data_IF_290901453865
#
_entry.id   IF_290901453865
#
_cell.length_a   1.000
_cell.length_b   1.000
_cell.length_c   1.000
_cell.angle_alpha   90.00
_cell.angle_beta   90.00
_cell.angle_gamma   90.00
#
_symmetry.space_group_name_H-M   'P 1'
#
loop_
_entity.id
_entity.type
_entity.pdbx_description
1 polymer ?
#
# COMPACT_ATOMS: atom_id res chain seq x y z
N UNK A 1 3.85 6.77 36.63
CA UNK A 1 3.13 7.11 35.57
C UNK A 1 3.49 5.44 35.37
N UNK A 2 2.40 4.71 34.95
CA UNK A 2 2.71 3.10 34.47
C UNK A 2 2.65 3.36 32.92
N UNK A 3 4.03 2.94 32.62
CA UNK A 3 4.37 2.71 31.55
C UNK A 3 3.45 2.10 30.21
N UNK A 4 2.09 2.09 29.66
CA UNK A 4 1.63 1.41 28.50
C UNK A 4 2.16 0.40 28.13
N UNK A 5 2.61 -0.81 27.83
CA UNK A 5 3.07 -1.32 26.90
C UNK A 5 2.31 -1.71 25.63
N UNK A 6 3.48 -1.09 24.71
CA UNK A 6 2.72 -0.52 23.43
C UNK A 6 2.50 -2.16 22.90
N UNK A 7 0.87 -2.21 21.89
CA UNK A 7 1.13 -2.98 21.61
C UNK A 7 1.53 -3.78 20.12
N UNK A 8 2.46 -4.88 20.13
CA UNK A 8 3.43 -5.02 19.36
C UNK A 8 2.17 -4.89 17.54
N UNK A 9 2.57 -4.56 16.31
CA UNK A 9 1.73 -4.63 15.50
C UNK A 9 2.23 -6.55 15.25
N UNK A 10 1.24 -7.40 14.12
CA UNK A 10 1.57 -8.86 13.83
C UNK A 10 2.53 -8.19 12.93
N UNK A 11 2.97 -9.90 12.41
CA UNK A 11 4.16 -9.65 11.67
C UNK A 11 3.67 -10.24 10.24
N UNK A 12 3.78 -9.89 9.28
CA UNK A 12 3.18 -10.17 8.44
C UNK A 12 3.22 -11.42 8.05
N UNK A 13 4.37 -12.58 8.17
CA UNK A 13 4.19 -13.67 8.51
C UNK A 13 2.76 -14.41 9.02
N UNK A 14 2.21 -13.87 10.22
CA UNK A 14 1.24 -14.37 10.79
C UNK A 14 0.02 -13.68 9.95
N UNK A 15 -0.42 -12.69 9.53
CA UNK A 15 -0.96 -11.71 8.90
C UNK A 15 -1.67 -12.60 7.22
N UNK A 16 -0.60 -12.98 6.94
CA UNK A 16 -0.65 -13.89 5.47
C UNK A 16 -0.51 -15.18 5.96
N UNK A 17 -0.34 -16.07 6.89
CA UNK A 17 -0.70 -17.51 6.90
C UNK A 17 -1.68 -18.01 6.41
N UNK A 18 -1.51 -18.57 5.31
CA UNK A 18 -2.97 -19.73 5.11
C UNK A 18 -3.54 -19.04 4.02
N UNK A 19 -3.10 -17.59 3.91
CA UNK A 19 -3.55 -16.68 2.66
C UNK A 19 -3.06 -16.90 1.15
N UNK A 20 -1.79 -17.22 1.19
CA UNK A 20 -1.61 -17.49 0.12
C UNK A 20 -1.50 -18.55 -0.78
N UNK A 21 -2.67 -19.08 -0.84
CA UNK A 21 -3.34 -19.81 -1.38
C UNK A 21 -3.79 -18.87 -2.47
N UNK A 22 -3.47 -18.86 -3.66
CA UNK A 22 -3.64 -18.12 -4.64
C UNK A 22 -4.73 -18.86 -5.39
N UNK A 23 -6.13 -17.92 -5.29
CA UNK A 23 -7.39 -18.44 -6.26
C UNK A 23 -7.03 -17.54 -7.57
N UNK A 24 -6.34 -17.59 -8.71
CA UNK A 24 -5.79 -16.66 -9.68
C UNK A 24 -6.24 -17.44 -10.72
N UNK A 25 -7.11 -17.33 -11.62
CA UNK A 25 -7.04 -18.31 -12.71
C UNK A 25 -6.58 -17.59 -14.27
N UNK A 26 -5.76 -16.57 -14.08
CA UNK A 26 -4.91 -15.97 -15.22
C UNK A 26 -3.36 -16.36 -14.88
N UNK A 27 -2.87 -17.38 -15.91
CA UNK A 27 -2.05 -18.05 -15.74
C UNK A 27 -0.57 -17.51 -15.87
N UNK A 28 -0.44 -16.30 -16.54
CA UNK A 28 0.36 -15.42 -16.87
C UNK A 28 0.87 -14.50 -15.32
N UNK A 29 -0.30 -13.79 -14.96
CA UNK A 29 -0.40 -13.28 -13.09
C UNK A 29 0.22 -14.57 -12.47
N UNK A 30 -0.55 -15.74 -12.62
CA UNK A 30 -0.07 -16.97 -11.42
C UNK A 30 1.39 -16.90 -11.66
N UNK A 31 1.66 -16.93 -12.69
CA UNK A 31 3.32 -17.10 -12.88
C UNK A 31 4.03 -16.27 -12.29
N UNK A 32 3.69 -15.13 -12.52
CA UNK A 32 4.34 -13.74 -11.99
C UNK A 32 4.35 -13.31 -10.35
N UNK A 33 3.11 -13.81 -10.03
CA UNK A 33 3.05 -13.75 -8.55
C UNK A 33 4.51 -15.04 -7.98
N UNK A 34 3.86 -16.27 -8.80
CA UNK A 34 5.44 -17.30 -8.15
C UNK A 34 6.61 -17.02 -8.30
N UNK A 35 6.88 -16.14 -8.98
CA UNK A 35 8.24 -15.62 -9.64
C UNK A 35 8.54 -14.46 -8.48
N UNK A 36 7.92 -13.69 -8.01
CA UNK A 36 8.02 -12.54 -7.57
C UNK A 36 8.23 -12.74 -5.71
N UNK A 37 7.29 -14.05 -5.42
CA UNK A 37 7.51 -14.31 -4.15
C UNK A 37 8.75 -15.44 -4.11
N UNK A 38 9.22 -16.00 -4.81
CA UNK A 38 10.66 -16.64 -5.10
C UNK A 38 11.61 -15.67 -4.73
N UNK A 39 11.42 -14.31 -5.36
CA UNK A 39 12.65 -13.35 -5.55
C UNK A 39 12.60 -12.27 -3.94
N UNK A 40 11.55 -12.61 -3.62
CA UNK A 40 11.56 -11.99 -2.11
C UNK A 40 12.05 -10.75 -2.28
N UNK A 41 12.47 -9.48 -1.20
CA UNK A 41 12.65 -8.31 -1.37
C UNK A 41 14.39 -8.52 -1.16
N UNK A 42 14.85 -8.10 -2.24
CA UNK A 42 16.20 -8.16 -2.44
C UNK A 42 17.07 -6.90 -1.85
N UNK A 43 16.47 -5.90 -1.34
CA UNK A 43 16.40 -4.80 -0.50
C UNK A 43 17.04 -4.97 0.81
N UNK A 44 15.93 -5.50 1.11
CA UNK A 44 15.86 -5.77 3.25
C UNK A 44 15.98 -7.34 3.32
N UNK A 45 16.32 -8.37 2.39
CA UNK A 45 16.13 -9.82 2.28
C UNK A 45 15.48 -10.29 3.16
N UNK A 46 14.04 -9.12 3.01
CA UNK A 46 12.40 -10.26 4.09
C UNK A 46 11.71 -10.79 2.73
N UNK A 47 11.19 -11.51 3.36
CA UNK A 47 9.72 -12.27 2.74
C UNK A 47 8.96 -11.25 1.97
N UNK A 48 8.48 -11.44 0.41
CA UNK A 48 6.99 -11.28 0.19
C UNK A 48 5.95 -11.60 0.24
N UNK A 49 4.44 -10.86 0.30
CA UNK A 49 3.86 -11.85 0.50
C UNK A 49 2.39 -11.47 -0.52
N UNK A 50 1.70 -12.09 -1.22
CA UNK A 50 0.73 -12.32 -2.02
C UNK A 50 -0.23 -11.35 -1.06
N UNK A 51 -0.75 -10.36 -1.24
CA UNK A 51 -1.60 -9.64 -0.99
C UNK A 51 -3.19 -9.20 -1.70
N UNK A 52 -2.73 -9.48 -2.97
CA UNK A 52 -4.19 -9.60 -4.40
C UNK A 52 -3.92 -9.08 -5.17
N UNK A 53 -5.48 -9.34 -6.00
CA UNK A 53 -5.22 -8.41 -7.51
C UNK A 53 -6.01 -7.35 -6.96
N UNK A 54 -5.82 -6.48 -7.90
CA UNK A 54 -6.45 -5.60 -8.38
C UNK A 54 -7.01 -5.67 -9.65
N UNK A 55 -8.89 -5.25 -9.40
CA UNK A 55 -9.59 -5.18 -11.07
C UNK A 55 -9.01 -3.92 -11.53
N UNK A 56 -8.53 -3.25 -12.59
CA UNK A 56 -8.60 -1.55 -13.15
C UNK A 56 -9.83 -2.09 -13.80
N UNK A 57 -9.53 -0.80 -14.68
CA UNK A 57 -10.85 -0.39 -15.73
C UNK A 57 -10.39 -1.39 -16.75
N UNK A 58 -9.62 -1.38 -17.25
CA UNK A 58 -9.31 -1.97 -18.11
C UNK A 58 -8.82 -3.86 -18.03
N UNK A 59 -8.66 -4.91 -18.36
CA UNK A 59 -8.84 -5.91 -17.72
C UNK A 59 -7.10 -6.34 -17.94
N UNK A 60 -6.69 -6.09 -18.74
CA UNK A 60 -5.38 -5.85 -19.28
C UNK A 60 -4.48 -5.18 -18.40
N UNK A 61 -4.55 -4.29 -17.56
CA UNK A 61 -4.06 -3.67 -16.52
C UNK A 61 -4.30 -4.52 -14.93
N UNK A 62 -4.85 -5.63 -15.14
CA UNK A 62 -5.09 -6.51 -13.72
C UNK A 62 -3.73 -6.50 -13.58
N UNK A 63 -3.61 -6.18 -12.32
CA UNK A 63 -2.63 -6.06 -11.06
C UNK A 63 -2.21 -6.77 -9.94
N UNK A 64 -1.24 -7.86 -9.81
CA UNK A 64 -0.75 -8.50 -8.76
C UNK A 64 -0.75 -7.48 -8.04
N UNK A 65 -0.80 -7.52 -6.50
CA UNK A 65 -0.05 -7.00 -5.33
C UNK A 65 0.85 -8.05 -4.70
N UNK A 66 1.67 -7.75 -4.18
CA UNK A 66 2.52 -7.96 -3.59
C UNK A 66 2.81 -7.08 -2.09
N UNK A 67 3.22 -7.08 -0.99
CA UNK A 67 3.67 -6.50 0.70
C UNK A 67 5.00 -7.27 0.77
N UNK A 68 5.26 -6.49 1.33
CA UNK A 68 7.13 -6.62 1.95
C UNK A 68 7.04 -5.55 3.47
N UNK A 69 7.81 -6.02 4.55
CA UNK A 69 8.42 -5.05 5.29
C UNK A 69 9.04 -4.07 4.78
N UNK A 70 9.61 -2.90 4.84
CA UNK A 70 10.25 -1.91 4.71
C UNK A 70 11.19 -1.70 5.46
N UNK A 71 12.41 -0.82 5.04
CA UNK A 71 13.36 -0.11 6.11
C UNK A 71 14.10 0.84 5.76
N UNK A 72 12.47 2.29 5.76
CA UNK A 72 13.28 3.41 4.68
C UNK A 72 13.93 4.25 5.97
N UNK A 73 13.94 3.95 7.18
CA UNK A 73 14.23 4.77 8.56
C UNK A 73 15.52 4.00 9.52
N UNK A 74 16.68 3.02 8.60
CA UNK A 74 17.59 2.58 9.16
C UNK A 74 18.18 3.67 10.11
N UNK A 75 17.93 3.78 11.36
CA UNK A 75 19.13 4.42 12.26
C UNK A 75 18.22 5.09 13.56
N UNK A 76 17.09 5.09 13.23
CA UNK A 76 16.22 6.25 14.35
C UNK A 76 15.29 5.02 15.30
N UNK A 77 15.20 5.32 16.63
CA UNK A 77 14.45 4.90 17.25
C UNK A 77 13.11 4.69 16.75
N UNK A 78 12.24 4.35 16.07
CA UNK A 78 11.27 4.52 15.54
C UNK A 78 10.05 3.91 15.53
N UNK A 79 9.12 4.57 16.43
CA UNK A 79 7.80 3.71 17.64
C UNK A 79 7.18 2.85 15.96
N UNK A 80 7.03 2.81 14.73
CA UNK A 80 6.90 3.04 13.47
C UNK A 80 6.70 1.39 12.96
N UNK A 81 6.00 0.87 11.85
CA UNK A 81 6.34 -0.33 11.75
C UNK A 81 6.07 0.08 10.24
N UNK A 82 7.04 -0.18 9.19
CA UNK A 82 7.13 0.22 7.58
C UNK A 82 6.83 -0.85 6.65
N UNK A 83 6.15 -0.72 5.56
CA UNK A 83 5.69 -1.61 4.32
C UNK A 83 5.70 -1.05 3.17
N UNK A 84 6.08 -2.07 2.05
CA UNK A 84 5.66 -1.80 0.78
C UNK A 84 4.99 -2.29 -0.02
N UNK A 85 3.75 -1.66 -0.18
CA UNK A 85 2.87 -2.56 -1.32
C UNK A 85 3.56 -2.22 -2.92
N UNK A 86 3.60 -2.98 -3.83
CA UNK A 86 4.63 -3.24 -5.30
C UNK A 86 2.71 -4.21 -5.98
N UNK A 87 3.04 -3.59 -7.32
CA UNK A 87 1.78 -4.34 -8.32
C UNK A 87 2.48 -4.58 -9.23
N UNK A 88 2.18 -5.82 -9.69
CA UNK A 88 3.34 -6.29 -11.10
C UNK A 88 2.17 -6.78 -12.31
N UNK A 89 1.96 -6.13 -13.30
CA UNK A 89 1.06 -6.17 -14.66
C UNK A 89 1.46 -8.00 -15.08
N UNK A 90 0.69 -8.68 -15.54
CA UNK A 90 0.73 -10.09 -16.18
C UNK A 90 2.14 -10.05 -17.67
N UNK A 91 3.04 -9.27 -17.56
CA UNK A 91 4.17 -8.89 -18.24
C UNK A 91 5.09 -8.98 -17.17
N UNK A 92 5.29 -9.11 -16.43
CA UNK A 92 6.14 -9.02 -15.34
C UNK A 92 6.63 -7.74 -14.67
N UNK A 93 5.78 -6.53 -15.45
CA UNK A 93 6.15 -5.25 -14.94
C UNK A 93 5.97 -4.81 -13.57
N UNK A 94 6.68 -3.87 -13.40
CA UNK A 94 6.31 -2.72 -12.17
C UNK A 94 5.28 -1.92 -12.33
N UNK A 95 4.50 -1.75 -12.20
CA UNK A 95 3.01 -0.65 -12.63
C UNK A 95 2.75 0.37 -11.15
N UNK A 96 3.07 -0.35 -9.90
CA UNK A 96 2.93 0.15 -8.87
C UNK A 96 3.80 0.03 -7.59
N UNK A 97 3.52 1.27 -7.37
CA UNK A 97 4.65 1.25 -5.30
C UNK A 97 4.31 2.34 -4.89
N UNK A 98 3.82 1.53 -3.26
CA UNK A 98 3.61 2.40 -2.34
C UNK A 98 4.27 1.93 -0.95
N UNK A 99 4.87 3.22 -0.36
CA UNK A 99 5.15 2.87 1.08
C UNK A 99 4.58 3.55 2.24
N UNK A 100 3.92 2.93 3.14
CA UNK A 100 3.00 2.65 3.95
C UNK A 100 4.13 2.76 5.54
N UNK A 101 3.66 3.45 6.50
CA UNK A 101 3.69 3.44 8.09
C UNK A 101 2.89 3.32 8.74
N UNK A 102 2.98 2.09 9.69
CA UNK A 102 1.68 2.14 10.57
C UNK A 102 2.72 2.45 12.12
N UNK A 103 1.45 3.20 12.63
CA UNK A 103 2.04 4.05 14.02
C UNK A 103 0.95 3.15 15.10
N UNK A 104 1.54 2.53 16.02
CA UNK A 104 0.58 2.50 17.00
C UNK A 104 0.53 3.28 18.65
N UNK A 105 0.09 3.65 18.73
CA UNK A 105 -0.14 4.55 20.29
C UNK A 105 -1.55 4.60 20.87
N UNK A 106 -1.26 3.63 22.37
CA UNK A 106 -2.12 3.13 23.18
C UNK A 106 -3.24 2.14 22.10
N UNK A 107 -4.50 2.76 22.25
CA UNK A 107 -5.74 2.44 21.22
C UNK A 107 -5.57 2.80 19.85
N UNK A 108 -4.97 3.74 19.60
CA UNK A 108 -5.17 4.44 18.21
C UNK A 108 -3.63 3.69 17.30
N UNK A 109 -4.17 2.90 16.74
CA UNK A 109 -3.14 2.20 15.30
C UNK A 109 -3.77 3.16 13.65
N UNK A 110 -2.97 3.50 13.42
CA UNK A 110 -3.20 4.15 12.09
C UNK A 110 -2.64 3.65 11.22
N UNK A 111 -2.41 3.35 9.60
CA UNK A 111 -1.83 3.77 8.73
C UNK A 111 -1.80 4.69 7.56
N UNK A 112 -0.55 5.12 7.54
CA UNK A 112 -0.21 6.34 6.96
C UNK A 112 0.36 6.01 5.67
N UNK A 113 -0.19 6.47 4.13
CA UNK A 113 0.31 6.68 2.86
C UNK A 113 1.64 7.28 2.84
N UNK A 114 2.80 7.34 2.59
CA UNK A 114 3.99 8.05 2.35
C UNK A 114 4.13 8.55 1.59
N UNK A 115 4.08 7.38 0.48
CA UNK A 115 4.00 7.64 -0.88
C UNK A 115 3.37 6.58 -1.42
N UNK A 116 3.25 7.15 -2.89
CA UNK A 116 2.68 6.45 -3.85
C UNK A 116 3.28 6.40 -5.62
N UNK A 117 3.46 5.81 -6.27
CA UNK A 117 3.52 5.68 -7.78
C UNK A 117 2.92 4.86 -8.40
N UNK A 118 2.64 5.47 -9.43
CA UNK A 118 1.78 4.63 -10.80
C UNK A 118 2.92 4.89 -12.07
N UNK A 119 3.39 3.84 -12.38
CA UNK A 119 4.64 3.98 -13.46
C UNK A 119 3.76 4.94 -14.65
N UNK A 120 4.70 5.62 -14.74
CA UNK A 120 4.36 6.70 -16.80
C UNK A 120 3.71 5.73 -17.91
N UNK A 121 3.05 5.89 -18.39
CA UNK A 121 1.73 4.96 -19.12
C UNK A 121 0.81 3.96 -18.80
N UNK A 122 0.97 4.11 -17.54
CA UNK A 122 -0.07 2.96 -16.49
C UNK A 122 -1.00 3.96 -15.88
N UNK A 123 -1.03 5.61 -15.76
CA UNK A 123 -1.78 6.34 -15.23
C UNK A 123 -3.38 6.34 -15.79
N UNK A 124 -4.59 6.44 -15.48
CA UNK A 124 -6.06 6.84 -15.72
C UNK A 124 -6.52 5.03 -16.36
N UNK A 125 -6.02 4.32 -15.84
CA UNK A 125 -6.11 2.63 -16.46
C UNK A 125 -7.16 2.25 -14.84
N UNK A 126 -6.77 2.96 -13.71
CA UNK A 126 -7.33 2.62 -12.34
C UNK A 126 -6.56 1.31 -11.58
N UNK A 127 -5.31 1.55 -11.82
CA UNK A 127 -4.31 0.88 -11.12
C UNK A 127 -4.23 1.45 -9.90
N UNK A 128 -3.99 2.68 -9.49
CA UNK A 128 -3.60 3.78 -8.30
C UNK A 128 -5.34 3.37 -7.46
N UNK A 129 -5.85 3.11 -8.04
CA UNK A 129 -7.33 3.08 -7.26
C UNK A 129 -7.35 1.34 -6.22
N UNK A 130 -7.10 0.66 -7.47
CA UNK A 130 -6.93 -0.77 -6.90
C UNK A 130 -5.74 -0.89 -5.74
N UNK A 131 -5.04 -0.36 -5.90
CA UNK A 131 -3.74 -0.20 -5.12
C UNK A 131 -4.06 0.25 -3.87
N UNK A 132 -5.37 1.56 -3.45
CA UNK A 132 -5.82 1.94 -2.36
C UNK A 132 -6.90 0.98 -2.04
N UNK A 133 -7.53 0.49 -2.57
CA UNK A 133 -8.37 -0.86 -2.48
C UNK A 133 -7.21 -1.88 -1.26
N UNK A 134 -6.22 -2.22 -2.12
CA UNK A 134 -5.49 -3.28 -1.30
C UNK A 134 -4.79 -2.57 -0.16
N UNK A 135 -4.52 -1.39 -0.02
CA UNK A 135 -4.11 -0.89 1.33
C UNK A 135 -5.02 -0.80 2.28
N UNK A 136 -6.41 -0.75 1.68
CA UNK A 136 -7.16 -0.19 2.61
C UNK A 136 -7.88 -1.80 3.41
N UNK A 137 -7.56 -2.79 2.47
CA UNK A 137 -8.06 -4.33 3.02
C UNK A 137 -6.43 -4.60 4.37
N UNK A 138 -5.48 -4.57 3.88
CA UNK A 138 -4.42 -4.28 4.51
C UNK A 138 -4.44 -3.69 6.08
N UNK A 139 -4.96 -2.52 5.70
CA UNK A 139 -4.96 -1.57 7.31
C UNK A 139 -5.76 -2.14 8.31
N UNK A 140 -7.09 -3.03 7.40
CA UNK A 140 -8.23 -3.56 8.31
C UNK A 140 -7.33 -4.57 8.91
N UNK A 141 -6.88 -5.35 8.27
CA UNK A 141 -6.25 -6.60 8.56
C UNK A 141 -4.97 -6.05 9.49
N UNK A 142 -4.64 -5.35 9.90
CA UNK A 142 -3.48 -4.37 10.71
C UNK A 142 -4.37 -4.15 12.16
N UNK A 143 -6.00 -4.06 12.07
CA UNK A 143 -6.63 -3.64 12.69
C UNK A 143 -6.25 -1.83 13.14
N UNK A 144 -6.11 -1.19 11.93
CA UNK A 144 -6.41 -0.03 11.66
C UNK A 144 -7.34 0.93 12.27
N UNK A 145 -7.68 2.00 12.54
CA UNK A 145 -8.85 2.32 12.54
C UNK A 145 -9.01 3.88 11.84
N UNK A 146 -7.41 4.34 11.02
CA UNK A 146 -7.60 5.36 10.18
C UNK A 146 -6.80 5.17 9.17
N UNK A 147 -6.79 5.66 8.15
CA UNK A 147 -5.65 5.78 6.82
C UNK A 147 -5.39 7.48 6.40
N UNK A 148 -4.30 7.47 6.69
CA UNK A 148 -4.06 8.71 6.25
C UNK A 148 -2.59 9.68 5.37
N UNK A 149 -2.95 10.37 5.01
CA UNK A 149 -1.48 10.85 3.97
C UNK A 149 -1.41 12.34 3.60
N UNK A 150 -0.35 12.77 2.98
CA UNK A 150 -0.29 14.09 2.37
C UNK A 150 -0.90 13.68 0.83
N UNK A 151 -1.55 14.61 0.03
CA UNK A 151 -1.75 14.77 -1.36
C UNK A 151 -0.86 15.91 -1.71
N UNK A 152 0.18 15.65 -1.80
CA UNK A 152 1.84 16.60 -2.32
C UNK A 152 2.74 15.60 -3.59
N UNK A 153 2.20 16.26 -4.82
CA UNK A 153 2.76 15.63 -5.83
C UNK A 153 4.36 15.84 -6.18
N UNK A 154 5.56 15.37 -5.81
CA UNK A 154 6.89 15.20 -6.13
C UNK A 154 7.18 15.15 -7.88
N UNK A 155 6.37 15.06 -8.64
CA UNK A 155 6.52 14.92 -10.39
C UNK A 155 5.77 16.59 -10.65
N UNK A 156 4.52 16.71 -10.51
CA UNK A 156 3.65 17.61 -10.73
C UNK A 156 3.18 18.72 -9.44
N UNK A 157 3.95 19.54 -9.43
CA UNK A 157 3.66 20.82 -8.01
C UNK A 157 3.02 22.15 -8.81
N UNK A 158 1.73 21.60 -10.32
CA UNK A 158 1.19 22.59 -10.49
C UNK A 158 -0.34 22.53 -9.97
N UNK A 159 -0.90 23.33 -9.63
CA UNK A 159 -2.54 23.59 -9.17
C UNK A 159 -3.44 22.18 -9.80
N UNK A 160 -3.24 22.21 -10.96
CA UNK A 160 -4.28 21.36 -11.66
C UNK A 160 -3.60 19.38 -10.67
N UNK A 161 -2.32 19.55 -11.34
CA UNK A 161 -1.50 18.04 -10.26
C UNK A 161 -2.21 18.09 -9.26
N UNK A 162 -2.38 19.10 -8.30
CA UNK A 162 -2.87 18.54 -6.96
C UNK A 162 -4.39 18.30 -6.84
N UNK A 163 -4.88 19.47 -7.51
CA UNK A 163 -6.82 19.52 -7.79
C UNK A 163 -6.88 17.70 -8.41
N UNK A 164 -6.05 17.02 -9.10
CA UNK A 164 -6.03 16.05 -9.62
C UNK A 164 -6.16 15.10 -8.97
N UNK A 165 -4.55 15.15 -7.83
CA UNK A 165 -4.43 14.10 -6.95
C UNK A 165 -5.69 14.20 -5.50
N UNK A 166 -5.94 15.46 -5.29
CA UNK A 166 -7.07 15.45 -4.81
C UNK A 166 -8.36 14.72 -4.30
N UNK A 167 -8.74 14.97 -6.26
CA UNK A 167 -9.67 13.89 -6.60
C UNK A 167 -9.79 12.54 -6.58
N UNK A 168 -8.45 12.02 -7.24
CA UNK A 168 -8.52 10.58 -6.90
C UNK A 168 -8.69 10.12 -5.28
N UNK A 169 -8.17 11.07 -4.57
CA UNK A 169 -8.19 10.35 -2.94
C UNK A 169 -9.58 10.29 -2.72
N UNK A 170 -10.45 11.72 -2.94
CA UNK A 170 -12.11 11.77 -2.98
C UNK A 170 -12.78 10.90 -3.49
N UNK A 171 -12.65 10.57 -4.91
CA UNK A 171 -13.02 9.32 -5.55
C UNK A 171 -13.14 7.87 -4.44
N UNK A 172 -11.94 7.83 -3.60
CA UNK A 172 -11.56 6.44 -3.22
C UNK A 172 -11.60 6.75 -1.65
N UNK A 173 -13.13 7.82 -1.43
CA UNK A 173 -13.39 7.52 -0.03
C UNK A 173 -12.97 8.75 1.02
N UNK A 174 -11.90 9.05 0.80
CA UNK A 174 -11.00 9.32 1.53
C UNK A 174 -12.03 11.71 1.55
N UNK A 175 -11.50 12.03 2.60
CA UNK A 175 -11.64 13.55 3.32
C UNK A 175 -10.50 14.07 3.40
N UNK A 176 -10.35 15.70 3.21
CA UNK A 176 -9.45 16.56 3.22
C UNK A 176 -9.73 16.97 4.35
N UNK A 177 -8.89 17.51 5.30
CA UNK A 177 -8.59 18.43 6.77
C UNK A 177 -8.52 19.86 5.92
N UNK A 178 -9.09 20.94 6.92
CA UNK A 178 -9.22 22.29 6.33
C UNK A 178 -7.73 23.11 5.58
N UNK A 179 -6.74 22.37 5.67
CA UNK A 179 -5.75 22.82 4.60
C UNK A 179 -5.56 22.29 3.30
N UNK A 180 -6.17 21.13 2.87
CA UNK A 180 -6.45 20.40 1.85
C UNK A 180 -5.62 19.95 1.28
N UNK A 181 -3.81 19.39 2.21
CA UNK A 181 -3.14 18.99 2.24
C UNK A 181 -3.11 17.43 2.60
N UNK A 182 -3.92 17.55 3.75
CA UNK A 182 -3.94 16.19 4.28
C UNK A 182 -5.34 14.94 4.40
N UNK A 183 -5.10 14.11 3.87
CA UNK A 183 -6.04 13.35 3.58
C UNK A 183 -6.32 12.32 4.84
N UNK A 184 -7.79 11.76 4.81
CA UNK A 184 -7.93 11.08 5.94
C UNK A 184 -9.24 10.10 5.56
N UNK A 185 -8.99 8.91 5.91
CA UNK A 185 -10.20 8.13 5.73
C UNK A 185 -10.45 6.69 7.25
N UNK A 186 -11.77 7.16 7.83
CA UNK A 186 -11.96 5.97 8.16
C UNK A 186 -12.09 4.72 8.14
N UNK A 187 -11.59 3.78 8.98
CA UNK A 187 -12.19 2.13 8.48
C UNK A 187 -12.96 1.75 9.35
#
# INVERSE_FOLDING_TARGET
MKEQKMKESPELEELFRGRNNVKCTDNDLRSVIGERLKEGNKITNKKRYFCGIGNAVNPEYVTAFLINDWNFSAGLENNFNEFQIVGFSRYNRCVYDAQLEQRIVGNNNKLRICTVYVSDGNEHHGIGSAGVQIITDFARMLGCKEIRGNAESYLNRTEEGEERLQDFYKKNGFVFEEDDHVFRMKL
#
